data_IF_637431091774
#
_entry.id   IF_637431091774
#
_cell.length_a   1.000
_cell.length_b   1.000
_cell.length_c   1.000
_cell.angle_alpha   90.00
_cell.angle_beta   90.00
_cell.angle_gamma   90.00
#
_symmetry.space_group_name_H-M   'P 1'
#
loop_
_entity.id
_entity.type
_entity.pdbx_description
1 polymer ?
#
# COMPACT_ATOMS: atom_id res chain seq x y z
N UNK A 1 19.78 17.07 33.35
CA UNK A 1 19.87 15.53 32.20
C UNK A 1 18.47 15.26 31.77
N UNK A 2 17.79 15.82 30.70
CA UNK A 2 16.34 15.69 30.09
C UNK A 2 16.63 14.53 29.12
N UNK A 3 15.95 13.21 29.30
CA UNK A 3 16.41 11.81 27.97
C UNK A 3 15.06 12.21 27.65
N UNK A 4 15.28 12.43 26.38
CA UNK A 4 13.86 12.34 25.42
C UNK A 4 13.23 10.90 25.25
N UNK A 5 12.02 10.77 25.55
CA UNK A 5 11.15 9.54 25.35
C UNK A 5 10.89 9.53 23.73
N UNK A 6 11.99 9.14 23.33
CA UNK A 6 11.15 8.62 22.02
C UNK A 6 10.24 7.46 22.02
N UNK A 7 8.54 8.05 21.78
CA UNK A 7 7.76 6.78 21.79
C UNK A 7 7.93 6.22 20.53
N UNK A 8 8.16 5.01 20.37
CA UNK A 8 8.13 4.55 18.91
C UNK A 8 6.93 3.93 18.45
N UNK A 9 6.53 4.98 17.36
CA UNK A 9 5.42 4.81 16.69
C UNK A 9 5.02 3.27 16.21
N UNK A 10 4.00 2.86 17.11
CA UNK A 10 3.32 1.51 16.64
C UNK A 10 3.95 0.73 15.32
N UNK A 11 4.95 0.46 14.88
CA UNK A 11 5.28 -0.74 13.26
C UNK A 11 3.80 -1.67 13.17
N UNK A 12 3.06 -1.33 13.08
CA UNK A 12 2.05 -2.15 11.91
C UNK A 12 2.64 -3.35 11.33
N UNK A 13 2.81 -4.18 11.57
CA UNK A 13 3.82 -5.13 10.73
C UNK A 13 3.27 -5.27 9.46
N UNK A 14 4.14 -4.84 8.65
CA UNK A 14 3.99 -5.01 6.72
C UNK A 14 3.86 -6.15 6.38
N UNK A 15 2.50 -6.33 6.30
CA UNK A 15 1.82 -7.47 5.66
C UNK A 15 2.32 -7.28 4.56
N UNK A 16 3.10 -8.68 3.67
CA UNK A 16 3.74 -8.45 2.24
C UNK A 16 3.12 -9.36 1.77
N UNK A 17 1.74 -8.71 1.00
CA UNK A 17 0.91 -9.66 0.21
C UNK A 17 1.38 -9.59 -1.49
N UNK A 18 0.91 -10.76 -2.21
CA UNK A 18 0.89 -10.90 -3.46
C UNK A 18 0.17 -9.67 -4.47
N UNK A 19 0.54 -9.46 -6.08
CA UNK A 19 -0.82 -8.73 -6.60
C UNK A 19 -1.73 -9.01 -6.96
N UNK A 20 -1.62 -10.80 -6.97
CA UNK A 20 -2.81 -11.13 -6.71
C UNK A 20 -3.83 -11.05 -5.75
N UNK A 21 -3.41 -11.40 -4.61
CA UNK A 21 -4.32 -10.81 -4.02
C UNK A 21 -4.54 -9.04 -3.09
N UNK A 22 -3.80 -8.45 -3.65
CA UNK A 22 -3.89 -7.20 -3.88
C UNK A 22 -5.42 -6.39 -4.67
N UNK A 23 -5.12 -7.66 -5.75
CA UNK A 23 -6.04 -7.25 -6.89
C UNK A 23 -7.92 -7.75 -5.85
N UNK A 24 -7.70 -8.90 -5.52
CA UNK A 24 -8.84 -9.23 -4.93
C UNK A 24 -9.37 -8.42 -3.65
N UNK A 25 -8.22 -8.07 -2.57
CA UNK A 25 -8.80 -7.34 -1.60
C UNK A 25 -9.23 -5.85 -2.23
N UNK A 26 -8.91 -5.24 -2.94
CA UNK A 26 -9.68 -3.88 -3.63
C UNK A 26 -10.67 -4.03 -4.72
N UNK A 27 -10.98 -5.28 -4.94
CA UNK A 27 -11.51 -5.69 -6.14
C UNK A 27 -11.45 -5.07 -7.91
N UNK A 28 -10.33 -5.21 -7.66
CA UNK A 28 -9.44 -4.74 -8.99
C UNK A 28 -8.90 -5.69 -9.88
N UNK A 29 -8.40 -5.07 -11.17
CA UNK A 29 -7.52 -5.90 -11.54
C UNK A 29 -5.91 -5.85 -11.69
N UNK A 30 -5.52 -7.23 -11.71
CA UNK A 30 -3.64 -7.23 -11.47
C UNK A 30 -2.88 -5.95 -12.22
N UNK A 31 -3.77 -5.79 -13.46
CA UNK A 31 -3.34 -4.97 -14.30
C UNK A 31 -3.06 -3.53 -13.41
N UNK A 32 -4.33 -2.91 -13.03
CA UNK A 32 -4.14 -1.56 -12.48
C UNK A 32 -3.31 -2.14 -10.78
N UNK A 33 -3.32 -3.09 -10.34
CA UNK A 33 -2.16 -2.62 -9.12
C UNK A 33 -0.60 -2.47 -9.45
N UNK A 34 -0.64 -3.61 -10.58
CA UNK A 34 1.54 -3.32 -11.03
C UNK A 34 1.17 -1.84 -12.08
N UNK A 35 -0.19 -1.21 -12.32
CA UNK A 35 0.13 0.01 -13.02
C UNK A 35 0.28 1.21 -11.63
N UNK A 36 -0.04 1.04 -10.62
CA UNK A 36 -0.06 1.59 -9.18
C UNK A 36 1.82 1.43 -9.04
N UNK A 37 2.15 0.17 -8.82
CA UNK A 37 3.66 0.36 -8.85
C UNK A 37 4.47 1.00 -9.65
N UNK A 38 3.98 0.59 -10.66
CA UNK A 38 4.86 1.27 -11.20
C UNK A 38 4.75 2.91 -12.13
N UNK A 39 3.68 3.46 -11.81
CA UNK A 39 3.28 5.16 -10.83
C UNK A 39 4.33 5.30 -9.66
N UNK A 40 4.34 4.17 -8.71
CA UNK A 40 4.96 4.80 -7.39
C UNK A 40 4.02 5.09 -6.73
N UNK A 41 2.61 4.78 -7.02
CA UNK A 41 1.56 5.19 -6.00
C UNK A 41 1.52 4.02 -4.98
N UNK A 42 2.25 3.17 -4.47
CA UNK A 42 2.17 1.85 -3.74
C UNK A 42 3.84 1.28 -3.89
N UNK A 43 3.82 1.29 -2.13
CA UNK A 43 4.84 0.38 -2.28
C UNK A 43 5.19 -0.93 -2.33
N UNK A 44 5.77 -1.30 -3.07
CA UNK A 44 6.38 -3.05 -4.12
C UNK A 44 7.59 -3.24 -3.56
N UNK A 45 8.12 -4.75 -3.33
CA UNK A 45 9.39 -5.21 -3.55
C UNK A 45 9.53 -6.04 -4.08
N UNK A 46 10.48 -6.66 -4.78
CA UNK A 46 10.95 -7.44 -6.12
C UNK A 46 11.49 -8.63 -4.84
N UNK A 47 10.95 -9.55 -4.73
CA UNK A 47 11.67 -10.77 -4.15
C UNK A 47 12.06 -11.98 -4.98
N UNK A 48 13.25 -11.66 -4.84
CA UNK A 48 13.76 -12.53 -6.07
C UNK A 48 13.48 -12.37 -8.24
N UNK A 49 13.44 -13.39 -8.79
CA UNK A 49 13.71 -12.90 -10.40
C UNK A 49 12.53 -12.80 -10.76
N UNK A 50 11.31 -13.29 -10.10
CA UNK A 50 9.89 -13.27 -10.71
C UNK A 50 9.12 -12.81 -9.76
N UNK A 51 8.96 -12.76 -8.69
CA UNK A 51 8.28 -11.74 -7.49
C UNK A 51 8.21 -10.64 -7.02
N UNK A 52 6.64 -10.46 -7.27
CA UNK A 52 6.83 -9.15 -6.71
C UNK A 52 5.49 -9.26 -5.57
N UNK A 53 6.25 -8.45 -4.00
CA UNK A 53 5.03 -7.95 -3.16
C UNK A 53 4.89 -6.69 -3.01
N UNK A 54 4.11 -6.75 -2.04
CA UNK A 54 3.47 -5.43 -2.13
C UNK A 54 2.84 -4.88 -0.50
N UNK A 55 3.42 -3.84 0.08
CA UNK A 55 2.86 -3.52 1.64
C UNK A 55 1.96 -3.28 1.41
N UNK A 56 0.38 -4.17 1.99
CA UNK A 56 -0.63 -3.91 2.33
C UNK A 56 -0.47 -2.49 3.13
N UNK A 57 0.16 -2.16 3.77
CA UNK A 57 -0.24 -0.87 4.66
C UNK A 57 -0.26 0.10 3.65
N UNK A 58 0.97 0.49 2.77
CA UNK A 58 0.56 1.13 1.73
C UNK A 58 -0.60 1.31 0.53
N UNK A 59 -0.95 0.30 0.71
CA UNK A 59 -2.47 0.23 -0.22
C UNK A 59 -3.55 0.51 0.47
N UNK A 60 -3.26 0.33 2.02
CA UNK A 60 -4.56 0.62 3.13
C UNK A 60 -5.34 2.78 2.69
N UNK A 61 -3.41 2.69 2.81
CA UNK A 61 -3.61 4.73 2.96
C UNK A 61 -3.75 4.91 1.37
N UNK A 62 -4.52 4.41 0.53
CA UNK A 62 -4.53 5.20 -0.89
C UNK A 62 -5.55 5.58 -0.86
N UNK A 63 -6.82 5.15 0.35
CA UNK A 63 -8.15 5.63 0.33
C UNK A 63 -7.98 7.16 0.45
N UNK A 64 -8.01 7.99 0.23
CA UNK A 64 -8.30 9.06 -0.05
C UNK A 64 -10.25 9.04 -0.29
N UNK A 65 -10.51 9.99 0.87
CA UNK A 65 -12.08 9.94 0.98
C UNK A 65 -12.42 10.58 -0.54
N UNK A 66 -13.20 10.24 -1.09
CA UNK A 66 -13.72 11.23 -2.46
C UNK A 66 -15.47 11.65 -1.80
N UNK A 67 -14.63 12.80 -1.22
CA UNK A 67 -15.91 13.70 -1.45
C UNK A 67 -16.58 13.57 -2.64
N UNK A 68 -17.47 13.09 -3.19
CA UNK A 68 -18.17 13.40 -4.68
C UNK A 68 -18.76 14.71 -4.41
N UNK A 69 -17.93 15.79 -5.08
CA UNK A 69 -18.18 17.19 -5.52
C UNK A 69 -19.92 17.17 -6.70
N UNK A 70 -20.70 16.71 -6.17
CA UNK A 70 -22.08 17.02 -6.94
C UNK A 70 -21.55 18.35 -8.09
N UNK A 71 -21.15 18.31 -9.14
CA UNK A 71 -21.18 19.54 -9.99
C UNK A 71 -22.93 19.36 -10.26
N UNK A 72 -23.12 21.12 -9.83
CA UNK A 72 -24.27 21.46 -10.31
C UNK A 72 -24.33 21.72 -11.59
#
# INVERSE_FOLDING_TARGET
MTTATLTPTPAVPTEWITVQEAAERYRCSTKTIRRWIYDGIIKAKRVGPRLIRIDAGSLENMGEEMAYRDNE
#
